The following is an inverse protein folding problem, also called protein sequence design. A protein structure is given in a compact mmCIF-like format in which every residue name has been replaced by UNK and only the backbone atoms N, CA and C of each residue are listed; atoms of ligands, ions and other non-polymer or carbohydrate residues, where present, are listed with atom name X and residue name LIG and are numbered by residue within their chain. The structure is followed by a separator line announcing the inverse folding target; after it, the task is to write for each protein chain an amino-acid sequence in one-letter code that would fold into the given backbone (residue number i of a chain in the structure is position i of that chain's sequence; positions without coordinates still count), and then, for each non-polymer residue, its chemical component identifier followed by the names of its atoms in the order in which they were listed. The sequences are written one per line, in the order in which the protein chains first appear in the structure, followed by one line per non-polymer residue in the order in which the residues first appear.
data_IF_989299716551
#
_entry.id   IF_989299716551
#
_cell.length_a   1.000
_cell.length_b   1.000
_cell.length_c   1.000
_cell.angle_alpha   90.00
_cell.angle_beta   90.00
_cell.angle_gamma   90.00
#
_symmetry.space_group_name_H-M   'P 1'
#
loop_
_entity.id
_entity.type
_entity.pdbx_description
1 polymer ?
#
# COMPACT_ATOMS: atom_id res chain seq x y z
N UNK A 1 -22.00 3.46 19.35
CA UNK A 1 -21.14 2.60 18.96
C UNK A 1 -19.96 1.48 18.95
N UNK A 2 -19.35 1.45 19.67
CA UNK A 2 -17.74 0.85 19.24
C UNK A 2 -18.65 -0.40 18.07
N UNK A 3 -17.44 0.10 17.23
CA UNK A 3 -17.80 -1.23 16.23
C UNK A 3 -17.27 -2.76 16.03
N UNK A 4 -18.35 -3.44 15.70
CA UNK A 4 -18.20 -4.53 16.12
C UNK A 4 -16.60 -5.77 15.28
N UNK A 5 -16.24 -4.81 14.36
CA UNK A 5 -15.27 -4.94 13.75
C UNK A 5 -14.24 -3.73 14.15
N UNK A 6 -12.97 -4.12 13.97
CA UNK A 6 -11.77 -2.82 14.16
C UNK A 6 -10.47 -3.81 13.53
N UNK A 7 -9.84 -2.41 13.25
CA UNK A 7 -8.08 -2.82 12.19
C UNK A 7 -7.59 -3.49 13.96
N UNK A 8 -6.62 -3.92 13.49
CA UNK A 8 -5.78 -4.43 14.68
C UNK A 8 -4.93 -3.70 15.02
N UNK A 9 -4.53 -2.99 14.91
CA UNK A 9 -3.95 -1.18 15.79
C UNK A 9 -5.09 0.08 15.78
N UNK A 10 -6.18 0.39 16.39
CA UNK A 10 -7.28 0.85 16.06
C UNK A 10 -7.12 2.52 16.25
N UNK A 11 -5.94 2.79 17.51
CA UNK A 11 -6.01 3.87 17.93
C UNK A 11 -4.51 4.31 16.75
N UNK A 12 -4.10 3.98 15.56
CA UNK A 12 -2.85 4.23 14.83
C UNK A 12 -3.79 5.53 14.29
N UNK A 13 -2.74 6.63 13.62
CA UNK A 13 -2.66 7.45 13.00
C UNK A 13 -2.91 6.73 11.39
N UNK A 14 -3.71 7.25 10.17
CA UNK A 14 -3.35 6.57 9.22
C UNK A 14 -3.28 7.74 8.54
N UNK A 15 -2.15 8.09 7.29
CA UNK A 15 -1.75 8.65 5.92
C UNK A 15 -2.12 8.17 4.99
N UNK A 16 -3.05 8.50 4.28
CA UNK A 16 -3.18 8.22 2.88
C UNK A 16 -2.30 8.66 1.71
N UNK A 17 -1.77 7.71 1.10
CA UNK A 17 -0.88 8.80 -0.06
C UNK A 17 -1.55 7.83 -1.61
N UNK A 18 -2.42 8.55 -2.09
CA UNK A 18 -3.39 7.91 -3.13
C UNK A 18 -2.21 7.87 -4.29
N UNK A 19 -1.73 6.38 -5.14
CA UNK A 19 -0.73 6.33 -6.24
C UNK A 19 -1.46 5.55 -7.43
N UNK A 20 -2.85 5.26 -7.81
CA UNK A 20 -4.30 4.86 -8.33
C UNK A 20 -4.98 5.56 -8.49
N UNK A 21 -5.32 5.28 -9.91
CA UNK A 21 -6.07 5.45 -10.85
C UNK A 21 -7.64 4.58 -9.95
N UNK A 22 -8.64 5.12 -10.31
CA UNK A 22 -10.27 4.66 -9.77
C UNK A 22 -10.16 3.27 -10.00
N UNK A 23 -10.04 2.45 -11.23
CA UNK A 23 -10.11 1.20 -11.31
C UNK A 23 -8.97 0.58 -10.32
N UNK A 24 -8.46 0.90 -9.92
CA UNK A 24 -7.11 0.34 -9.37
C UNK A 24 -5.81 -0.22 -10.25
N UNK A 25 -5.40 0.54 -11.39
CA UNK A 25 -4.37 0.78 -11.71
C UNK A 25 -3.34 1.51 -11.07
N UNK A 26 -1.89 1.39 -10.88
CA UNK A 26 -1.12 2.13 -10.23
C UNK A 26 0.23 1.90 -11.31
N UNK A 27 1.14 3.06 -11.18
CA UNK A 27 2.08 3.41 -11.91
C UNK A 27 3.46 3.18 -11.39
N UNK A 28 4.34 2.46 -11.54
CA UNK A 28 5.70 2.49 -10.71
C UNK A 28 6.44 3.60 -10.36
N UNK A 29 6.20 4.50 -11.10
CA UNK A 29 7.01 5.66 -11.43
C UNK A 29 5.94 6.33 -10.17
N UNK A 30 4.94 6.39 -9.57
CA UNK A 30 3.83 7.33 -8.89
C UNK A 30 4.16 6.09 -7.51
N UNK A 31 4.46 4.86 -7.21
CA UNK A 31 5.00 4.53 -6.41
C UNK A 31 6.00 4.81 -5.82
N UNK A 32 6.98 5.01 -6.75
CA UNK A 32 8.41 5.49 -6.17
C UNK A 32 8.20 6.66 -5.82
N UNK A 33 7.40 7.47 -6.22
CA UNK A 33 7.28 9.21 -5.83
C UNK A 33 7.00 8.95 -4.40
N UNK A 34 5.97 8.64 -4.53
CA UNK A 34 4.94 8.30 -2.85
C UNK A 34 5.92 7.68 -1.79
N UNK A 35 6.84 6.85 -2.10
CA UNK A 35 7.37 6.23 -1.42
C UNK A 35 8.95 7.29 -0.93
N UNK A 36 8.80 7.98 -1.82
CA UNK A 36 10.08 9.15 -1.56
C UNK A 36 9.41 10.17 -0.55
N UNK A 37 8.37 10.58 -1.03
CA UNK A 37 7.66 11.43 -0.43
C UNK A 37 7.33 10.95 0.96
N UNK A 38 7.05 9.92 1.52
CA UNK A 38 6.68 9.07 2.42
C UNK A 38 8.10 9.35 3.93
N UNK A 39 9.37 8.79 2.81
CA UNK A 39 10.83 8.80 3.55
C UNK A 39 11.00 10.68 3.70
N UNK A 40 10.49 11.39 2.46
CA UNK A 40 10.92 12.39 3.17
C UNK A 40 10.18 13.26 4.36
N UNK A 41 8.85 13.55 4.39
CA UNK A 41 8.19 13.71 5.44
C UNK A 41 7.59 12.83 6.48
N UNK A 42 8.28 11.44 6.87
CA UNK A 42 7.61 10.58 7.97
C UNK A 42 8.10 11.56 9.39
N UNK A 43 8.94 12.54 9.42
CA UNK A 43 9.06 13.05 10.54
C UNK A 43 8.44 14.82 10.74
N UNK A 44 7.69 15.12 9.51
CA UNK A 44 7.19 17.12 9.48
C UNK A 44 6.47 16.45 10.52
N UNK A 45 6.06 17.71 10.92
CA UNK A 45 5.30 18.12 12.51
C UNK A 45 3.89 17.79 12.20
N UNK A 46 3.50 16.86 13.50
CA UNK A 46 2.58 15.74 13.32
C UNK A 46 2.31 14.22 12.63
N UNK A 47 3.24 14.18 12.01
CA UNK A 47 3.55 12.65 11.30
C UNK A 47 4.81 12.38 11.86
N UNK A 48 4.73 10.80 12.00
CA UNK A 48 5.77 9.99 12.58
C UNK A 48 5.44 8.15 12.11
N UNK A 49 5.50 8.30 10.64
CA UNK A 49 5.20 7.40 9.72
C UNK A 49 6.56 6.53 9.87
N UNK A 50 6.06 5.33 10.61
CA UNK A 50 6.80 4.31 11.11
C UNK A 50 6.37 2.84 10.46
N UNK A 51 5.29 2.82 9.28
CA UNK A 51 4.75 2.25 8.87
C UNK A 51 4.44 1.85 7.41
N UNK A 52 4.68 1.44 6.93
CA UNK A 52 4.33 1.88 5.09
C UNK A 52 3.83 0.21 4.78
N UNK A 53 2.48 0.51 4.36
CA UNK A 53 1.77 -0.53 3.80
C UNK A 53 1.61 -0.57 2.12
N UNK A 54 2.26 -1.76 1.32
CA UNK A 54 1.99 -1.53 -0.20
C UNK A 54 1.21 -3.27 -0.38
N UNK A 55 0.06 -3.25 -0.13
CA UNK A 55 -1.03 -4.16 -0.82
C UNK A 55 -1.07 -4.33 -2.39
N UNK A 56 -0.12 -3.97 -3.14
CA UNK A 56 -0.20 -4.18 -4.39
C UNK A 56 1.63 -4.47 -5.05
N UNK A 57 1.45 -4.58 -6.14
CA UNK A 57 2.99 -4.79 -6.38
C UNK A 57 2.90 -5.23 -8.23
N UNK A 58 3.90 -5.18 -8.50
CA UNK A 58 4.09 -5.88 -10.25
C UNK A 58 4.43 -7.39 -10.56
N UNK A 59 4.51 -7.66 -11.46
CA UNK A 59 5.21 -9.05 -11.96
C UNK A 59 6.52 -9.05 -12.61
N UNK A 60 7.41 -7.83 -11.80
CA UNK A 60 8.63 -8.03 -12.61
C UNK A 60 9.35 -9.08 -12.09
N UNK A 61 10.39 -9.30 -13.17
CA UNK A 61 11.04 -10.66 -13.29
C UNK A 61 12.53 -10.25 -12.89
N UNK A 62 12.62 -8.84 -13.24
CA UNK A 62 14.16 -8.61 -12.84
C UNK A 62 14.94 -9.24 -11.37
N UNK A 63 16.28 -8.74 -10.94
CA UNK A 63 16.82 -9.30 -9.53
C UNK A 63 16.57 -8.13 -8.88
N UNK A 64 15.91 -8.45 -7.39
CA UNK A 64 15.30 -6.69 -6.87
C UNK A 64 17.01 -6.15 -7.06
N UNK A 65 18.39 -6.50 -6.47
CA UNK A 65 19.31 -5.60 -6.29
C UNK A 65 19.47 -4.75 -7.57
N UNK A 66 18.19 -5.10 -8.90
CA UNK A 66 18.53 -4.16 -9.97
C UNK A 66 17.06 -3.21 -10.09
N UNK A 67 16.24 -3.86 -9.03
CA UNK A 67 14.44 -3.10 -9.47
C UNK A 67 14.28 -1.90 -8.66
N UNK A 68 14.21 -0.58 -9.14
CA UNK A 68 14.26 0.85 -8.97
C UNK A 68 12.90 0.95 -8.29
N UNK A 69 11.64 -0.11 -8.22
CA UNK A 69 10.74 -0.05 -7.07
C UNK A 69 11.26 -0.80 -5.39
N UNK A 70 11.85 -1.77 -6.00
CA UNK A 70 12.57 -2.57 -4.41
C UNK A 70 13.69 -1.35 -3.78
N UNK A 71 14.51 -0.54 -4.86
CA UNK A 71 15.49 0.29 -4.18
C UNK A 71 14.51 1.40 -3.70
N UNK A 72 13.50 1.89 -4.06
CA UNK A 72 12.76 2.75 -3.11
C UNK A 72 12.01 2.45 -1.93
N UNK A 73 11.28 0.58 -2.00
CA UNK A 73 10.62 0.40 -0.79
C UNK A 73 12.26 0.68 0.37
N UNK A 74 13.22 -0.32 -0.47
CA UNK A 74 14.07 0.00 0.40
C UNK A 74 14.84 0.69 1.13
N UNK A 75 14.90 1.51 0.81
CA UNK A 75 14.78 3.21 1.24
C UNK A 75 14.17 3.49 2.36
N UNK A 76 12.71 3.38 1.84
CA UNK A 76 11.79 3.72 3.07
C UNK A 76 12.54 2.72 4.57
N UNK A 77 12.84 1.64 4.18
CA UNK A 77 13.46 0.37 5.08
C UNK A 77 14.34 1.27 5.80
N UNK A 78 15.46 1.58 5.13
CA UNK A 78 17.06 1.98 5.49
C UNK A 78 16.56 3.75 6.77
N UNK A 79 15.31 4.11 5.82
CA UNK A 79 15.17 5.35 6.95
C UNK A 79 14.27 4.88 8.44
N UNK A 80 14.06 4.04 8.67
CA UNK A 80 13.21 3.18 9.82
C UNK A 80 11.99 3.34 9.96
N UNK A 81 11.42 2.90 8.16
CA UNK A 81 10.15 2.69 8.46
C UNK A 81 9.95 1.20 8.34
N UNK A 82 8.92 0.35 8.70
CA UNK A 82 8.81 -1.04 8.36
C UNK A 82 7.91 -1.10 7.08
N UNK A 83 8.61 -1.64 6.27
CA UNK A 83 7.82 -2.01 4.87
C UNK A 83 7.19 -2.98 4.80
N UNK A 84 5.94 -2.81 4.95
CA UNK A 84 4.77 -4.62 4.99
C UNK A 84 4.86 -4.30 2.85
N UNK A 85 4.89 -5.68 2.30
CA UNK A 85 4.10 -5.60 1.30
C UNK A 85 3.67 -7.19 0.96
N UNK A 86 2.52 -6.81 0.18
CA UNK A 86 1.61 -8.54 -0.19
C UNK A 86 2.45 -8.83 -1.29
N UNK A 87 2.75 -10.24 -0.98
CA UNK A 87 2.99 -11.36 -1.50
C UNK A 87 2.80 -11.39 -2.87
N UNK A 88 1.51 -11.09 -3.34
CA UNK A 88 0.56 -11.27 -4.80
C UNK A 88 -0.35 -12.30 -4.49
N UNK A 89 -1.49 -12.82 -5.66
CA UNK A 89 -2.48 -12.91 -5.57
C UNK A 89 -1.92 -14.26 -7.14
N UNK A 90 -1.17 -14.23 -7.44
CA UNK A 90 -0.86 -15.02 -8.56
C UNK A 90 0.10 -16.96 -8.37
N UNK A 91 -0.47 -17.11 -7.61
CA UNK A 91 0.02 -18.71 -7.24
C UNK A 91 -1.19 -19.57 -8.04
N UNK A 92 -0.75 -20.65 -8.80
CA UNK A 92 -1.58 -20.98 -9.49
C UNK A 92 -1.70 -22.42 -9.14
N UNK A 93 -2.57 -23.44 -9.51
CA UNK A 93 -3.07 -24.70 -9.22
C UNK A 93 -1.90 -25.69 -8.38
N UNK A 94 -1.98 -26.04 -6.80
CA UNK A 94 -1.34 -26.72 -6.09
C UNK A 94 0.10 -25.64 -5.54
N UNK A 95 -0.38 -24.61 -5.11
CA UNK A 95 0.76 -23.09 -5.07
C UNK A 95 1.93 -23.64 -5.58
N UNK A 96 1.94 -23.43 -7.19
CA UNK A 96 2.82 -23.40 -7.59
C UNK A 96 3.16 -21.99 -8.54
N UNK A 97 4.18 -21.37 -8.37
CA UNK A 97 4.05 -19.99 -9.20
C UNK A 97 5.51 -20.05 -9.75
N UNK A 98 5.59 -19.64 -11.45
CA UNK A 98 6.64 -19.65 -12.20
C UNK A 98 7.07 -18.42 -11.83
N UNK A 99 6.36 -17.29 -11.18
CA UNK A 99 6.97 -15.90 -10.89
C UNK A 99 7.25 -15.67 -9.28
N UNK A 100 6.95 -16.70 -8.95
CA UNK A 100 7.53 -15.91 -7.19
C UNK A 100 6.40 -14.45 -6.74
N UNK A 101 7.10 -14.09 -5.86
CA UNK A 101 6.77 -12.87 -5.03
C UNK A 101 6.39 -11.77 -6.23
N UNK A 102 5.28 -11.00 -6.13
CA UNK A 102 5.27 -9.13 -6.63
C UNK A 102 6.25 -8.60 -6.00
N UNK A 103 6.73 -7.64 -7.09
CA UNK A 103 7.45 -6.45 -6.54
C UNK A 103 7.04 -5.81 -5.83
N UNK A 104 7.76 -4.80 -4.82
CA UNK A 104 8.30 -5.13 -4.19
C UNK A 104 9.25 -6.31 -3.16
N UNK A 105 7.90 -6.24 -2.55
CA UNK A 105 7.42 -7.98 -1.67
C UNK A 105 8.86 -9.13 -2.26
N UNK A 106 8.99 -9.22 -3.37
CA UNK A 106 10.55 -10.37 -3.77
C UNK A 106 11.87 -9.67 -2.85
N UNK A 107 11.66 -8.34 -2.70
CA UNK A 107 13.44 -8.10 -1.68
C UNK A 107 13.58 -8.62 -0.68
N UNK A 108 14.30 -9.51 -0.78
CA UNK A 108 15.07 -9.97 0.82
C UNK A 108 14.84 -9.16 1.80
N UNK A 109 15.06 -7.73 1.76
CA UNK A 109 14.64 -6.54 2.89
C UNK A 109 13.44 -6.05 3.66
N UNK A 110 12.37 -6.37 2.36
CA UNK A 110 11.20 -6.23 2.71
C UNK A 110 10.34 -7.07 3.23
N UNK A 111 9.51 -7.27 4.30
CA UNK A 111 8.58 -7.71 5.06
C UNK A 111 7.59 -8.00 4.00
N UNK A 112 7.30 -9.70 3.47
CA UNK A 112 6.71 -10.03 2.46
C UNK A 112 5.50 -10.93 3.18
N UNK A 113 4.47 -10.62 3.15
CA UNK A 113 3.32 -11.35 3.32
C UNK A 113 2.36 -11.93 2.50
N UNK A 114 1.98 -13.48 2.78
CA UNK A 114 1.33 -14.77 2.30
C UNK A 114 -0.32 -14.06 2.86
N UNK A 115 -1.07 -14.76 2.13
CA UNK A 115 -2.39 -14.72 3.01
C UNK A 115 -2.79 -16.44 3.65
N UNK A 116 -3.58 -16.28 4.59
CA UNK A 116 -4.40 -17.61 4.80
C UNK A 116 -5.68 -17.42 5.20
N UNK A 117 -5.90 -18.12 5.27
CA UNK A 117 -7.44 -18.59 5.65
C UNK A 117 -7.79 -19.49 6.83
N UNK A 118 -8.78 -18.62 7.60
CA UNK A 118 -9.17 -19.46 9.34
C UNK A 118 -10.21 -20.47 8.94
N UNK A 119 -10.55 -20.38 7.75
CA UNK A 119 -12.15 -21.39 7.51
C UNK A 119 -13.03 -21.37 8.50
N UNK A 120 -13.24 -19.61 8.64
CA UNK A 120 -13.88 -18.80 9.76
C UNK A 120 -14.20 -19.61 10.92
N UNK A 121 -13.22 -19.99 11.71
CA UNK A 121 -13.21 -21.06 12.69
C UNK A 121 -12.36 -20.45 13.71
N UNK A 122 -12.71 -20.59 15.21
CA UNK A 122 -11.52 -20.08 16.30
C UNK A 122 -10.42 -21.18 16.75
N UNK A 123 -10.49 -22.24 16.13
CA UNK A 123 -9.37 -23.11 15.72
C UNK A 123 -8.36 -22.66 14.61
N UNK A 124 -6.87 -23.11 15.09
CA UNK A 124 -6.08 -22.89 14.43
C UNK A 124 -5.55 -23.92 13.32
N UNK A 125 -6.05 -25.59 13.69
CA UNK A 125 -5.75 -26.60 13.52
C UNK A 125 -5.91 -26.74 11.84
N UNK A 126 -6.95 -26.02 11.16
CA UNK A 126 -7.95 -26.40 10.01
C UNK A 126 -7.18 -24.52 9.01
N UNK A 127 -6.50 -23.90 10.25
CA UNK A 127 -5.75 -22.76 9.19
C UNK A 127 -4.90 -23.10 8.17
N UNK A 128 -5.19 -22.82 6.65
CA UNK A 128 -4.26 -22.98 5.84
C UNK A 128 -3.88 -21.92 5.09
N UNK A 129 -3.04 -22.08 4.19
CA UNK A 129 -2.51 -21.09 2.99
C UNK A 129 -3.65 -21.36 1.81
N UNK A 130 -4.49 -19.78 1.14
CA UNK A 130 -5.45 -20.02 -0.21
C UNK A 130 -4.31 -20.52 -1.35
N UNK A 131 -5.00 -21.07 -2.19
CA UNK A 131 -4.39 -21.11 -3.68
C UNK A 131 -3.74 -20.29 -4.29
N UNK A 132 -4.78 -18.96 -4.01
CA UNK A 132 -4.12 -17.64 -4.31
C UNK A 132 -2.53 -16.98 -3.90
N UNK A 133 -2.86 -17.19 -2.84
CA UNK A 133 -1.53 -16.72 -1.97
C UNK A 133 0.14 -16.95 -3.00
N UNK A 134 0.92 -16.06 -3.12
CA UNK A 134 1.46 -16.20 -3.78
C UNK A 134 2.62 -17.06 -2.95
N UNK A 135 3.42 -17.70 -3.44
CA UNK A 135 4.57 -18.96 -2.82
C UNK A 135 5.91 -18.57 -3.48
N UNK A 136 6.86 -18.81 -2.86
CA UNK A 136 8.21 -19.20 -3.93
C UNK A 136 8.18 -19.82 -5.14
N UNK A 137 9.00 -19.07 -6.46
CA UNK A 137 9.23 -19.32 -7.31
C UNK A 137 10.32 -20.64 -7.12
N UNK A 138 10.82 -21.74 -8.52
CA UNK A 138 12.16 -22.35 -7.97
C UNK A 138 12.74 -21.94 -7.56
N UNK A 139 13.65 -22.05 -6.61
CA UNK A 139 15.12 -21.54 -6.18
C UNK A 139 14.86 -19.79 -5.54
N UNK A 140 13.29 -19.70 -5.56
CA UNK A 140 13.15 -18.16 -5.24
C UNK A 140 12.87 -18.10 -3.52
N UNK A 141 12.78 -16.72 -3.15
CA UNK A 141 12.33 -16.00 -1.82
C UNK A 141 10.71 -17.06 -1.72
N UNK A 142 10.67 -17.48 -0.67
CA UNK A 142 9.49 -17.59 0.67
C UNK A 142 8.70 -16.14 0.89
N UNK A 143 7.35 -15.44 1.28
CA UNK A 143 6.78 -14.66 1.70
C UNK A 143 7.59 -15.06 3.66
N UNK A 144 7.35 -13.83 3.74
CA UNK A 144 8.01 -13.87 5.28
C UNK A 144 7.21 -15.14 6.49
N UNK A 145 5.98 -14.54 6.48
CA UNK A 145 4.94 -15.01 7.07
C UNK A 145 3.48 -15.07 6.42
N UNK A 146 2.29 -15.33 6.76
CA UNK A 146 1.04 -15.68 6.34
C UNK A 146 0.24 -14.69 7.60
N UNK A 147 -0.68 -13.93 6.66
CA UNK A 147 -1.61 -13.29 8.08
C UNK A 147 -2.80 -13.63 7.32
N UNK A 148 -3.79 -13.41 7.97
CA UNK A 148 -5.36 -13.27 7.83
C UNK A 148 -5.46 -12.58 6.21
N UNK A 149 -6.05 -13.31 5.11
CA UNK A 149 -5.98 -12.50 4.23
C UNK A 149 -7.56 -13.29 3.38
N UNK A 150 -8.13 -14.15 3.93
CA UNK A 150 -9.38 -14.70 3.08
C UNK A 150 -10.36 -14.39 3.85
N UNK A 151 -11.50 -13.66 3.39
CA UNK A 151 -12.61 -13.48 3.52
C UNK A 151 -12.71 -12.74 4.59
N UNK A 152 -11.59 -11.30 4.85
CA UNK A 152 -11.65 -10.44 5.75
C UNK A 152 -12.65 -9.20 5.58
N UNK A 153 -13.22 -8.90 6.81
CA UNK A 153 -14.44 -7.76 6.89
C UNK A 153 -13.61 -6.49 6.84
N UNK A 154 -13.96 -5.36 6.06
CA UNK A 154 -13.03 -3.71 6.27
C UNK A 154 -14.17 -3.37 5.97
N UNK A 155 -14.08 -1.86 6.08
CA UNK A 155 -14.46 -0.67 5.72
C UNK A 155 -15.31 -0.85 4.03
N UNK A 156 -16.55 -0.27 3.63
CA UNK A 156 -16.46 -0.23 2.26
C UNK A 156 -16.24 0.82 1.85
N UNK A 157 -16.08 1.39 0.73
CA UNK A 157 -16.57 2.79 0.09
C UNK A 157 -17.12 2.62 -1.28
N UNK A 158 -18.83 2.99 -0.80
CA UNK A 158 -19.72 2.94 -1.94
C UNK A 158 -19.35 3.35 -3.16
N UNK A 159 -19.73 2.68 -4.50
CA UNK A 159 -19.50 2.94 -5.79
C UNK A 159 -17.80 2.97 -6.35
N UNK A 160 -17.23 2.45 -5.33
CA UNK A 160 -15.89 2.31 -6.05
C UNK A 160 -15.91 1.77 -6.72
N UNK A 161 -14.76 0.90 -7.51
CA UNK A 161 -14.83 -0.70 -8.80
C UNK A 161 -14.51 -1.14 -8.17
N UNK A 162 -13.88 -2.02 -6.79
CA UNK A 162 -14.50 -3.00 -5.73
C UNK A 162 -16.23 -3.08 -5.70
N UNK A 163 -16.27 -2.08 -4.97
CA UNK A 163 -17.57 -1.87 -4.57
C UNK A 163 -18.66 -2.69 -6.01
N UNK A 164 -18.52 -1.54 -7.04
CA UNK A 164 -19.28 -1.57 -8.43
C UNK A 164 -19.41 -3.62 -9.11
N UNK A 165 -18.10 -3.83 -9.29
CA UNK A 165 -18.04 -5.03 -9.92
C UNK A 165 -17.89 -6.34 -8.73
N UNK A 166 -18.25 -6.15 -7.79
CA UNK A 166 -18.12 -7.52 -6.76
C UNK A 166 -19.29 -7.12 -5.50
N UNK A 167 -20.11 -6.90 -6.38
CA UNK A 167 -21.61 -7.01 -5.12
C UNK A 167 -21.59 -7.89 -4.38
N UNK A 168 -21.46 -9.23 -4.28
CA UNK A 168 -21.54 -10.01 -3.57
C UNK A 168 -20.55 -10.07 -2.39
N UNK A 169 -19.55 -9.13 -2.17
CA UNK A 169 -18.62 -8.30 -1.09
C UNK A 169 -19.25 -7.59 -0.27
N UNK A 170 -20.21 -7.51 -0.82
CA UNK A 170 -20.74 -6.20 0.12
C UNK A 170 -21.52 -6.58 1.37
N UNK A 171 -21.02 -6.24 2.81
CA UNK A 171 -21.89 -6.50 3.69
C UNK A 171 -22.81 -5.11 4.32
N UNK A 172 -23.86 -5.64 4.12
CA UNK A 172 -24.57 -4.09 4.29
C UNK A 172 -24.20 -3.13 3.92
N UNK A 173 -24.33 -1.57 4.72
CA UNK A 173 -23.86 -0.37 3.87
C UNK A 173 -22.21 -0.20 4.31
N UNK A 174 -21.94 -0.67 5.14
CA UNK A 174 -20.40 0.02 5.90
C UNK A 174 -19.61 -0.94 5.37
N UNK A 175 -19.63 -2.52 5.27
CA UNK A 175 -18.67 -3.20 5.06
C UNK A 175 -18.83 -4.22 4.11
N UNK A 176 -17.16 -4.36 3.76
CA UNK A 176 -17.19 -5.21 2.34
C UNK A 176 -15.80 -6.38 2.95
N UNK A 177 -16.42 -7.42 2.47
CA UNK A 177 -15.38 -8.50 2.56
C UNK A 177 -14.88 -8.87 1.60
N UNK A 178 -13.08 -9.14 1.51
CA UNK A 178 -12.38 -9.36 0.73
C UNK A 178 -11.07 -10.53 0.75
N UNK A 179 -10.65 -11.00 0.00
CA UNK A 179 -9.91 -12.04 -0.32
C UNK A 179 -8.24 -11.65 -0.98
N UNK A 180 -7.58 -12.00 -0.15
CA UNK A 180 -5.86 -11.08 -0.78
C UNK A 180 -4.81 -11.12 0.18
N UNK A 181 -3.49 -11.11 -0.84
CA UNK A 181 -2.79 -10.72 -0.14
C UNK A 181 -2.24 -9.46 0.56
N UNK A 182 -3.16 -8.90 0.14
CA UNK A 182 -3.52 -7.55 0.56
C UNK A 182 -3.93 -6.93 1.38
N UNK A 183 -5.01 -7.81 2.50
CA UNK A 183 -5.29 -7.76 3.36
C UNK A 183 -4.71 -8.39 4.49
N UNK A 184 -3.94 -9.28 4.16
CA UNK A 184 -3.06 -10.05 4.90
C UNK A 184 -1.82 -8.95 5.34
N UNK A 185 -1.23 -8.13 4.39
CA UNK A 185 -0.69 -7.08 4.45
C UNK A 185 -0.74 -5.97 5.49
N UNK A 186 -2.26 -5.77 5.73
CA UNK A 186 -2.53 -4.49 6.02
C UNK A 186 -2.63 -5.24 7.54
N UNK A 187 -3.54 -6.53 7.80
CA UNK A 187 -3.08 -7.06 9.15
C UNK A 187 -2.03 -7.15 9.65
N UNK A 188 -1.01 -7.27 9.59
CA UNK A 188 0.26 -7.70 9.06
C UNK A 188 0.91 -6.00 9.71
N UNK A 189 0.94 -5.02 8.77
CA UNK A 189 1.01 -3.47 8.84
C UNK A 189 0.43 -3.03 10.38
N UNK A 190 -1.07 -3.77 10.54
CA UNK A 190 -1.39 -3.64 12.27
C UNK A 190 -0.44 -3.92 13.45
N UNK A 191 -0.02 -5.21 13.25
CA UNK A 191 0.45 -5.71 14.46
C UNK A 191 1.67 -4.97 14.33
N UNK A 192 2.85 -4.78 13.15
CA UNK A 192 3.78 -3.76 13.60
C UNK A 192 3.74 -2.54 13.95
N UNK A 193 2.16 -2.07 13.26
CA UNK A 193 2.12 -0.66 14.97
C UNK A 193 2.20 -1.21 16.07
N UNK A 194 1.29 -2.03 16.73
CA UNK A 194 1.29 -2.71 18.17
C UNK A 194 2.71 -2.71 18.46
N UNK A 195 3.25 -3.43 17.77
CA UNK A 195 4.65 -3.56 18.33
C UNK A 195 5.41 -2.37 18.51
N UNK A 196 5.41 -1.79 17.74
CA UNK A 196 6.15 -0.20 17.79
C UNK A 196 5.06 0.48 18.67
N UNK A 197 4.38 0.26 19.02
CA UNK A 197 3.45 0.68 19.98
C UNK A 197 4.49 0.59 21.83
N UNK A 198 4.31 -0.84 21.30
CA UNK A 198 5.20 -1.49 22.68
C UNK A 198 7.06 -1.14 23.08
N UNK A 199 7.51 -1.46 22.01
CA UNK A 199 8.82 -0.83 21.54
C UNK A 199 9.50 -0.02 20.45
N UNK A 200 9.14 1.61 20.69
CA UNK A 200 9.30 2.77 20.07
C UNK A 200 10.29 2.39 19.33
N UNK A 201 11.23 2.15 19.75
CA UNK A 201 12.83 2.24 18.96
C UNK A 201 13.50 0.78 18.40
N UNK A 202 12.72 0.02 17.96
CA UNK A 202 12.99 -1.07 17.06
C UNK A 202 12.92 -0.86 15.72
N UNK A 203 14.09 -0.97 15.33
CA UNK A 203 14.52 -1.10 14.12
C UNK A 203 13.49 -2.18 13.01
N UNK A 204 13.28 -1.44 11.78
CA UNK A 204 12.52 -2.48 10.76
C UNK A 204 13.25 -4.29 10.74
N UNK A 205 15.14 -4.08 11.01
CA UNK A 205 15.24 -5.19 10.52
C UNK A 205 15.17 -6.41 11.65
N UNK A 206 14.64 -5.61 13.22
CA UNK A 206 14.61 -6.05 14.45
C UNK A 206 12.48 -6.50 14.66
N UNK A 207 11.96 -5.56 14.32
CA UNK A 207 10.73 -6.08 13.81
C UNK A 207 10.14 -7.21 12.83
N UNK A 208 11.12 -6.85 11.65
CA UNK A 208 11.00 -8.09 10.86
C UNK A 208 11.65 -10.05 11.78
N UNK A 209 12.44 -9.26 12.21
CA UNK A 209 12.99 -10.63 12.79
C UNK A 209 12.29 -10.98 13.77
N UNK A 210 11.25 -10.19 15.10
CA UNK A 210 10.76 -10.63 15.73
C UNK A 210 9.29 -11.62 15.14
N UNK A 211 8.71 -10.67 14.28
CA UNK A 211 7.29 -11.61 13.23
C UNK A 211 7.41 -13.20 12.84
N UNK A 212 9.06 -12.96 11.98
CA UNK A 212 9.20 -14.44 11.79
C UNK A 212 9.36 -15.08 12.91
N UNK A 213 10.11 -15.29 14.23
CA UNK A 213 10.53 -15.95 15.29
C UNK A 213 9.12 -16.25 15.94
N UNK A 214 8.22 -15.40 15.76
CA UNK A 214 7.00 -15.64 16.73
C UNK A 214 6.06 -15.95 15.63
N UNK A 215 6.25 -16.09 14.63
CA UNK A 215 5.64 -17.27 13.68
C UNK A 215 4.72 -18.25 14.28
N UNK A 216 4.03 -19.04 13.68
CA UNK A 216 2.98 -20.04 14.27
C UNK A 216 3.30 -21.26 12.87
N UNK A 217 3.67 -21.97 12.85
CA UNK A 217 3.63 -22.74 11.69
C UNK A 217 2.49 -23.66 11.70
N UNK A 218 2.16 -23.48 10.49
CA UNK A 218 0.56 -24.27 10.10
C UNK A 218 0.81 -25.95 9.40
N UNK A 219 1.17 -26.71 10.34
CA UNK A 219 0.65 -27.89 10.29
C UNK A 219 1.85 -28.49 9.11
N UNK A 220 0.95 -29.37 8.26
CA UNK A 220 1.70 -29.77 6.89
C UNK A 220 2.44 -28.99 5.79
N UNK A 221 2.29 -27.46 6.12
CA UNK A 221 2.70 -26.17 5.20
C UNK A 221 3.72 -26.24 5.21
N UNK A 222 4.55 -26.32 3.37
CA UNK A 222 6.05 -26.67 3.23
C UNK A 222 6.80 -24.93 3.48
N UNK A 223 7.89 -24.62 4.02
CA UNK A 223 8.08 -22.79 3.93
C UNK A 223 8.02 -22.13 3.08
N UNK A 224 7.99 -23.08 1.90
CA UNK A 224 8.15 -22.45 0.35
C UNK A 224 6.80 -22.05 -0.10
N UNK A 225 5.36 -22.24 0.63
CA UNK A 225 4.28 -21.55 0.63
C UNK A 225 4.03 -20.49 2.12
N UNK A 226 4.31 -21.19 3.35
CA UNK A 226 3.62 -20.17 4.45
C UNK A 226 5.11 -19.51 5.18
N UNK A 227 6.58 -19.36 4.36
CA UNK A 227 7.06 -18.75 5.33
C UNK A 227 7.35 -18.97 6.58
N UNK A 228 7.76 -18.69 7.67
CA UNK A 228 7.87 -18.90 8.74
C UNK A 228 6.86 -19.44 9.50
N UNK A 229 5.28 -19.03 8.95
CA UNK A 229 3.87 -19.93 9.40
C UNK A 229 3.53 -18.56 9.78
N UNK A 230 2.30 -18.18 10.21
CA UNK A 230 0.76 -17.78 10.50
C UNK A 230 1.41 -16.49 11.44
N UNK A 231 1.27 -15.39 11.05
CA UNK A 231 1.30 -14.32 12.29
C UNK A 231 0.71 -14.72 13.71
N UNK A 232 1.47 -14.44 14.74
CA UNK A 232 0.79 -14.92 16.21
C UNK A 232 1.36 -13.57 17.32
N UNK A 233 -0.11 -12.98 17.08
CA UNK A 233 0.50 -11.22 18.03
C UNK A 233 0.58 -11.76 19.47
N UNK A 234 0.19 -12.68 20.17
CA UNK A 234 0.29 -12.99 21.67
C UNK A 234 1.59 -13.26 21.47
N UNK A 235 2.01 -14.16 20.99
CA UNK A 235 3.75 -14.59 21.27
C UNK A 235 4.35 -13.15 20.69
N UNK A 236 4.37 -12.49 19.69
CA UNK A 236 5.06 -11.51 19.06
C UNK A 236 5.23 -10.64 20.21
N UNK A 237 3.93 -10.06 21.05
CA UNK A 237 3.94 -9.41 22.13
C UNK A 237 4.88 -9.57 23.19
N UNK A 238 5.23 -10.66 23.67
CA UNK A 238 5.71 -11.25 24.61
C UNK A 238 7.31 -11.71 24.77
N UNK A 239 7.44 -11.96 23.30
CA UNK A 239 8.79 -12.25 23.16
C UNK A 239 9.84 -11.00 23.28
N UNK A 240 11.18 -11.07 23.55
CA UNK A 240 12.79 -10.19 24.14
C UNK A 240 12.94 -9.82 22.43
N UNK A 241 12.78 -8.52 22.65
CA UNK A 241 13.44 -7.74 21.49
C UNK A 241 14.59 -8.76 20.71
N UNK A 242 14.58 -9.02 19.56
CA UNK A 242 16.15 -9.84 19.01
C UNK A 242 17.32 -8.84 18.64
N UNK A 243 17.92 -9.73 18.79
CA UNK A 243 19.39 -9.24 18.29
C UNK A 243 19.37 -9.46 16.93
N UNK A 244 19.03 -8.11 16.06
CA UNK A 244 18.91 -7.99 14.52
C UNK A 244 19.76 -7.30 14.08
N UNK A 245 20.79 -7.77 13.25
CA UNK A 245 21.83 -6.63 12.50
C UNK A 245 21.34 -7.01 11.46
N UNK A 246 21.32 -5.87 10.14
CA UNK A 246 20.82 -5.42 9.10
C UNK A 246 21.97 -6.50 8.26
N UNK A 247 21.16 -7.80 7.60
CA UNK A 247 21.93 -8.45 6.74
C UNK A 247 21.75 -7.34 5.37
N UNK A 248 22.92 -6.61 4.94
CA UNK A 248 22.63 -5.53 4.06
C UNK A 248 23.68 -6.29 2.71
N UNK A 249 23.50 -7.87 2.26
CA UNK A 249 24.44 -8.30 1.23
C UNK A 249 24.07 -7.44 -0.13
N UNK A 250 22.99 -7.81 -0.54
CA UNK A 250 22.90 -6.70 -1.61
C UNK A 250 21.20 -5.59 -1.41
N UNK A 251 21.63 -4.71 -0.68
CA UNK A 251 20.45 -3.66 -1.16
C UNK A 251 20.40 -3.41 -2.62
N UNK A 252 19.34 -2.56 -3.25
CA UNK A 252 19.39 -2.71 -4.45
C UNK A 252 19.44 -1.32 -4.89
N UNK A 253 20.25 -1.21 -6.20
CA UNK A 253 20.64 -0.37 -6.48
C UNK A 253 20.07 0.14 -7.43
N UNK A 254 18.95 -0.11 -8.17
CA UNK A 254 17.87 0.53 -8.70
C UNK A 254 18.61 0.47 -10.27
N UNK A 255 19.41 0.23 -10.69
CA UNK A 255 19.92 0.37 -12.14
C UNK A 255 19.36 -0.03 -13.40
N UNK A 256 18.28 -1.19 -13.02
CA UNK A 256 17.14 -2.04 -13.94
C UNK A 256 16.77 -1.08 -14.19
N UNK A 257 16.08 -1.59 -15.44
CA UNK A 257 14.58 -0.54 -16.46
C UNK A 257 13.58 -0.16 -15.41
N UNK A 258 12.84 0.77 -15.61
CA UNK A 258 11.54 1.07 -15.14
C UNK A 258 10.59 0.30 -15.92
N UNK A 259 10.98 -0.07 -17.55
CA UNK A 259 9.99 -0.81 -18.02
C UNK A 259 9.85 -2.50 -17.42
N UNK A 260 10.87 -3.36 -17.06
CA UNK A 260 11.38 -3.91 -16.30
C UNK A 260 10.37 -4.48 -15.16
N UNK A 261 10.37 -3.43 -14.22
CA UNK A 261 9.72 -2.59 -13.01
C UNK A 261 8.26 -2.69 -13.45
N UNK A 262 7.81 -2.64 -14.79
CA UNK A 262 6.13 -2.52 -14.33
C UNK A 262 5.70 -3.53 -14.73
N UNK A 263 6.77 -4.53 -15.33
CA UNK A 263 6.48 -5.81 -15.47
C UNK A 263 5.23 -6.54 -16.81
N UNK A 264 4.18 -7.44 -16.80
CA UNK A 264 3.37 -7.70 -18.00
C UNK A 264 2.21 -6.29 -17.57
N UNK A 265 2.42 -5.70 -16.84
CA UNK A 265 1.06 -4.37 -16.54
C UNK A 265 0.91 -3.48 -16.61
N UNK A 266 0.38 -2.61 -17.38
CA UNK A 266 0.56 -1.20 -17.86
C UNK A 266 -0.80 -0.73 -17.82
N UNK A 267 -0.33 0.97 -17.13
CA UNK A 267 -1.53 2.15 -16.97
C UNK A 267 -1.78 2.68 -18.37
N UNK A 268 -2.89 3.12 -18.67
CA UNK A 268 -3.33 3.61 -20.01
C UNK A 268 -3.24 4.97 -19.84
N UNK A 269 -2.80 6.28 -20.76
CA UNK A 269 -3.22 7.60 -20.23
C UNK A 269 -3.85 7.66 -21.54
N UNK A 270 -5.24 8.01 -21.39
CA UNK A 270 -6.07 8.29 -22.68
C UNK A 270 -6.26 7.24 -24.00
N UNK A 271 -6.21 5.89 -23.15
CA UNK A 271 -5.66 4.77 -24.39
C UNK A 271 -4.67 4.18 -24.69
N UNK A 272 -3.71 5.50 -24.67
CA UNK A 272 -2.69 4.93 -24.71
C UNK A 272 -1.59 4.63 -23.47
N UNK A 273 -1.05 3.44 -23.85
CA UNK A 273 -0.15 2.45 -22.60
C UNK A 273 1.30 3.45 -22.02
N UNK A 274 1.67 3.46 -20.95
CA UNK A 274 2.43 4.06 -20.19
C UNK A 274 3.36 3.10 -20.65
N UNK A 275 4.45 2.83 -21.37
CA UNK A 275 5.94 2.07 -21.70
C UNK A 275 6.63 2.65 -21.95
N UNK A 276 7.93 2.03 -21.54
CA UNK A 276 9.38 2.30 -21.91
C UNK A 276 9.75 3.53 -20.39
N UNK A 277 10.78 3.77 -20.87
CA UNK A 277 11.81 4.32 -19.83
C UNK A 277 11.36 6.03 -19.53
N UNK A 278 10.27 6.08 -19.31
CA UNK A 278 9.22 7.56 -19.10
C UNK A 278 8.52 7.35 -18.15
N UNK A 279 7.82 8.53 -17.22
CA UNK A 279 7.15 8.42 -16.61
C UNK A 279 5.85 8.93 -17.04
N UNK A 280 5.06 8.81 -15.70
CA UNK A 280 3.54 9.06 -16.52
C UNK A 280 3.14 9.99 -16.89
N UNK A 281 4.11 11.41 -17.32
CA UNK A 281 4.17 12.88 -17.70
C UNK A 281 5.05 13.16 -19.09
N UNK A 282 5.98 11.66 -19.35
CA UNK A 282 6.43 11.47 -20.42
C UNK A 282 7.72 11.75 -20.09
N UNK A 283 8.23 12.17 -18.93
CA UNK A 283 9.64 12.46 -18.81
C UNK A 283 10.45 11.54 -18.58
N UNK A 284 11.49 11.86 -19.21
CA UNK A 284 12.74 10.34 -19.38
C UNK A 284 13.09 9.84 -17.67
N UNK A 285 12.75 8.88 -17.33
CA UNK A 285 12.86 8.02 -16.12
C UNK A 285 14.56 8.08 -15.86
N UNK A 286 14.80 8.69 -14.47
CA UNK A 286 16.31 9.14 -14.20
C UNK A 286 16.88 7.52 -13.96
N UNK A 287 17.83 7.16 -14.84
CA UNK A 287 18.78 6.24 -14.20
C UNK A 287 20.20 6.64 -13.57
N UNK A 288 20.71 5.83 -12.38
CA UNK A 288 21.76 6.27 -12.07
C UNK A 288 23.07 5.18 -12.86
N UNK A 289 23.87 5.29 -12.68
CA UNK A 289 25.09 4.75 -13.35
C UNK A 289 25.83 3.85 -12.02
N UNK A 290 25.37 4.26 -11.25
CA UNK A 290 26.49 3.55 -9.93
C UNK A 290 25.03 3.21 -8.73
N UNK A 291 25.56 2.18 -7.78
CA UNK A 291 24.67 2.72 -6.97
C UNK A 291 24.76 3.49 -6.07
N UNK A 292 25.60 4.95 -6.26
CA UNK A 292 25.67 6.12 -6.15
C UNK A 292 24.54 6.97 -6.30
N UNK A 293 23.70 7.44 -5.17
CA UNK A 293 22.83 8.83 -5.22
C UNK A 293 21.42 8.94 -6.15
N UNK A 294 20.41 8.07 -6.12
CA UNK A 294 19.27 9.03 -5.48
C UNK A 294 19.32 9.30 -4.21
N UNK A 295 19.82 10.47 -4.29
CA UNK A 295 20.07 11.21 -2.86
C UNK A 295 18.85 11.96 -2.99
N UNK A 296 17.92 11.89 -1.59
CA UNK A 296 16.41 12.27 -1.82
C UNK A 296 16.62 14.00 -1.98
N UNK A 297 16.24 14.19 -2.74
CA UNK A 297 16.28 15.92 -2.75
C UNK A 297 15.93 16.84 -4.33
N UNK A 298 15.08 15.87 -5.24
CA UNK A 298 14.73 16.66 -6.34
C UNK A 298 13.99 15.34 -7.16
N UNK A 299 12.91 15.13 -6.94
CA UNK A 299 11.81 14.28 -7.47
C UNK A 299 11.08 15.82 -8.32
N UNK A 300 11.22 15.20 -9.96
CA UNK A 300 10.84 16.13 -10.68
C UNK A 300 9.55 15.99 -10.71
N UNK A 301 8.42 15.70 -10.16
CA UNK A 301 7.05 15.63 -10.25
C UNK A 301 6.28 17.21 -9.70
N UNK A 302 5.20 17.27 -10.03
CA UNK A 302 4.69 18.22 -9.82
C UNK A 302 4.23 18.27 -8.13
N UNK A 303 3.89 19.07 -7.56
CA UNK A 303 3.46 18.72 -6.31
C UNK A 303 2.32 18.81 -6.87
N UNK A 304 1.33 17.63 -6.15
CA UNK A 304 -0.13 17.77 -6.46
C UNK A 304 -0.52 18.56 -5.20
N UNK A 305 -0.53 20.49 -5.68
CA UNK A 305 -1.67 21.40 -5.49
C UNK A 305 -2.93 20.94 -6.28
N UNK A 306 -3.38 19.42 -6.50
CA UNK A 306 -4.54 19.08 -6.73
C UNK A 306 -5.62 20.64 -5.94
N UNK A 307 -6.78 21.16 -7.36
CA UNK A 307 -7.37 22.42 -7.00
C UNK A 307 -8.04 21.81 -5.61
N UNK A 308 -8.23 22.65 -4.36
CA UNK A 308 -9.06 22.38 -3.45
C UNK A 308 -9.33 21.33 -2.58
N UNK A 309 -8.17 21.46 -1.65
CA UNK A 309 -8.42 21.11 0.21
C UNK A 309 -8.83 22.45 0.67
N UNK A 310 -9.87 23.47 0.64
CA UNK A 310 -9.85 24.20 1.83
C UNK A 310 -10.81 24.00 2.80
N UNK A 311 -10.09 23.81 3.73
CA UNK A 311 -9.80 23.73 5.58
C UNK A 311 -9.08 24.08 5.43
N UNK A 312 -8.86 25.10 6.98
CA UNK A 312 -8.37 26.22 6.87
C UNK A 312 -7.36 25.11 8.21
N UNK A 313 -5.66 26.00 7.91
CA UNK A 313 -4.99 26.52 8.80
C UNK A 313 -3.77 25.50 9.86
N UNK A 314 -2.81 25.37 9.25
CA UNK A 314 -1.18 25.88 10.09
C UNK A 314 -0.39 26.77 9.57
N UNK A 315 -0.66 27.90 10.41
CA UNK A 315 -0.20 28.95 10.16
C UNK A 315 1.42 29.27 9.75
N UNK A 316 1.80 30.12 9.11
CA UNK A 316 2.84 31.14 8.57
C UNK A 316 3.88 30.07 8.06
N UNK A 317 4.26 29.73 6.57
CA UNK A 317 5.66 30.80 5.77
C UNK A 317 4.61 30.84 4.86
N UNK A 318 5.28 32.26 4.41
CA UNK A 318 4.99 32.63 2.88
C UNK A 318 6.13 32.26 1.79
N UNK A 319 5.75 31.24 0.85
CA UNK A 319 6.62 31.37 -0.79
C UNK A 319 6.49 32.39 -1.56
N UNK A 320 7.63 32.65 -1.26
CA UNK A 320 8.02 33.95 -2.65
C UNK A 320 8.13 32.66 -3.61
N UNK A 321 7.72 32.98 -4.26
CA UNK A 321 7.56 31.96 -5.92
C UNK A 321 7.18 32.89 -6.78
N UNK A 322 7.90 33.55 -8.04
CA UNK A 322 7.11 34.42 -8.90
C UNK A 322 6.10 34.00 -9.95
N UNK A 323 5.43 35.04 -10.20
CA UNK A 323 4.26 35.14 -11.10
C UNK A 323 4.65 34.54 -12.63
N UNK A 324 4.15 33.87 -13.05
CA UNK A 324 3.75 33.77 -14.74
C UNK A 324 2.69 33.89 -15.64
N UNK A 325 1.82 34.15 -16.18
CA UNK A 325 0.43 34.60 -17.22
C UNK A 325 -0.17 33.20 -17.94
N UNK A 326 -1.06 33.12 -17.79
CA UNK A 326 -1.19 32.43 -18.93
C UNK A 326 -3.19 32.04 -18.91
N UNK A 327 -3.81 32.62 -19.35
CA UNK A 327 -5.70 33.11 -19.87
C UNK A 327 -6.55 32.86 -18.47
N UNK A 328 -7.22 34.50 -18.31
CA UNK A 328 -7.86 34.83 -17.78
C UNK A 328 -9.25 33.78 -18.62
N UNK A 329 -9.80 33.47 -17.47
CA UNK A 329 -11.88 33.73 -17.71
C UNK A 329 -12.29 34.33 -16.91
N UNK A 330 -13.02 35.32 -17.45
CA UNK A 330 -14.22 36.17 -16.54
C UNK A 330 -15.57 35.30 -16.26
N UNK A 331 -15.49 35.21 -15.53
CA UNK A 331 -17.11 34.50 -15.49
C UNK A 331 -17.71 35.17 -13.70
N UNK A 332 -18.20 36.04 -14.03
CA UNK A 332 -19.13 36.58 -12.82
C UNK A 332 -18.82 37.14 -11.32
N UNK A 333 -18.62 38.19 -11.19
CA UNK A 333 -18.48 39.17 -10.08
C UNK A 333 -20.30 38.69 -9.53
N UNK A 334 -20.36 38.39 -8.22
CA UNK A 334 -21.16 38.90 -7.18
C UNK A 334 -20.62 39.81 -6.65
N UNK A 335 -21.18 41.06 -6.48
CA UNK A 335 -21.29 42.21 -5.77
C UNK A 335 -22.22 41.77 -4.93
N UNK A 336 -22.46 42.21 -3.06
CA UNK A 336 -23.10 43.20 -2.34
C UNK A 336 -22.70 42.33 -1.15
N UNK A 337 -22.95 42.97 -0.16
CA UNK A 337 -23.35 42.82 1.66
C UNK A 337 -22.97 42.20 2.47
N UNK A 338 -21.92 42.64 3.25
CA UNK A 338 -21.88 42.36 4.96
C UNK A 338 -23.49 42.11 5.31
N UNK A 339 -23.65 40.92 6.41
CA UNK A 339 -24.28 40.91 7.40
C UNK A 339 -23.46 40.59 8.51
N UNK A 340 -23.79 41.41 9.41
CA UNK A 340 -23.14 41.09 11.13
C UNK A 340 -24.69 40.79 11.64
N UNK A 341 -25.08 39.69 12.53
CA UNK A 341 -26.28 40.10 13.67
C UNK A 341 -26.51 38.40 13.59
N UNK A 342 -26.15 38.30 15.09
CA UNK A 342 -27.39 37.46 16.00
C UNK A 342 -26.94 35.69 15.89
N UNK A 343 -26.99 35.04 17.17
CA UNK A 343 -27.18 34.05 17.60
C UNK A 343 -29.01 33.47 17.30
N UNK A 344 -28.89 32.10 16.79
CA UNK A 344 -29.61 31.39 18.15
C UNK A 344 -29.51 29.93 17.94
N UNK A 345 -29.37 29.03 18.75
CA UNK A 345 -30.18 27.61 18.76
C UNK A 345 -31.11 26.36 18.41
N UNK A 346 -30.78 25.40 17.74
CA UNK A 346 -31.93 24.50 17.71
C UNK A 346 -31.21 23.00 17.41
N UNK A 347 -31.08 21.85 17.97
CA UNK A 347 -30.99 20.63 18.21
C UNK A 347 -31.49 19.80 17.38
N UNK A 348 -31.10 19.22 16.46
CA UNK A 348 -31.29 17.61 15.63
C UNK A 348 -30.54 17.64 14.32
N UNK A 349 -30.07 16.74 13.86
CA UNK A 349 -29.87 16.60 12.49
C UNK A 349 -30.19 15.46 11.86
N UNK A 350 -31.20 15.30 11.21
CA UNK A 350 -31.43 14.30 10.30
C UNK A 350 -31.09 14.45 8.84
N UNK A 351 -30.93 13.35 8.49
CA UNK A 351 -29.86 13.73 7.35
C UNK A 351 -30.94 13.44 6.14
N UNK A 352 -29.66 13.80 4.76
CA UNK A 352 -30.31 13.65 3.74
C UNK A 352 -28.94 13.60 2.53
N UNK A 353 -28.20 12.35 2.15
CA UNK A 353 -27.83 12.13 0.90
C UNK A 353 -26.97 13.09 0.25
N UNK A 354 -25.50 12.86 0.02
CA UNK A 354 -24.83 13.54 -0.97
C UNK A 354 -24.74 12.55 -1.63
N UNK A 355 -25.40 12.89 -3.35
CA UNK A 355 -25.14 12.35 -4.33
C UNK A 355 -23.92 13.55 -4.88
N UNK A 356 -22.63 12.44 -4.92
CA UNK A 356 -21.27 13.11 -5.92
C UNK A 356 -21.19 12.71 -6.79
N UNK A 357 -21.70 14.05 -7.50
CA UNK A 357 -21.56 14.57 -9.26
C UNK A 357 -19.95 13.42 -10.04
N UNK A 358 -20.17 12.79 -11.15
CA UNK A 358 -18.83 12.39 -11.97
C UNK A 358 -18.19 13.70 -12.26
N UNK A 359 -16.99 13.08 -12.43
CA UNK A 359 -15.63 14.19 -12.37
C UNK A 359 -14.87 13.73 -13.87
N UNK A 360 -15.23 14.78 -14.82
CA UNK A 360 -14.26 14.73 -16.42
C UNK A 360 -13.49 15.50 -16.25
N UNK A 361 -12.35 14.96 -15.58
CA UNK A 361 -10.52 15.11 -15.95
C UNK A 361 -10.08 14.02 -16.94
N UNK A 362 -9.50 14.09 -17.68
CA UNK A 362 -8.22 13.19 -18.62
C UNK A 362 -8.79 11.72 -18.11
N UNK A 363 -9.80 10.72 -19.16
CA UNK A 363 -9.60 9.03 -18.82
C UNK A 363 -8.59 8.59 -18.95
N UNK A 364 -8.28 8.25 -17.69
CA UNK A 364 -6.92 7.49 -17.41
C UNK A 364 -8.01 6.03 -17.23
N UNK A 365 -7.97 4.90 -17.91
CA UNK A 365 -8.43 3.68 -17.36
C UNK A 365 -6.94 2.71 -18.03
N UNK A 366 -6.54 1.33 -17.21
CA UNK A 366 -5.93 0.33 -17.34
C UNK A 366 -6.46 -0.87 -17.27
N UNK A 367 -5.92 -1.61 -17.95
CA UNK A 367 -5.12 -3.20 -18.23
C UNK A 367 -4.47 -3.02 -17.09
N UNK A 368 -5.17 -4.09 -15.99
CA UNK A 368 -4.66 -3.73 -14.28
C UNK A 368 -3.38 -4.05 -14.17
N UNK A 369 -3.03 -3.68 -12.97
CA UNK A 369 -2.03 -4.42 -12.23
C UNK A 369 -2.30 -5.95 -11.38
N UNK A 370 -1.72 -6.75 -11.00
CA UNK A 370 -2.27 -8.04 -10.40
C UNK A 370 -3.54 -7.79 -9.18
N UNK A 371 -4.28 -6.49 -9.49
CA UNK A 371 -5.45 -6.53 -8.90
C UNK A 371 -6.66 -7.36 -9.51
N UNK A 372 -5.71 -7.89 -10.76
CA UNK A 372 -7.28 -8.84 -11.74
C UNK A 372 -6.91 -10.12 -11.08
N UNK A 373 -6.95 -10.70 -9.79
CA UNK A 373 -7.12 -12.03 -9.44
C UNK A 373 -7.98 -11.45 -8.11
N UNK A 374 -9.05 -10.75 -7.98
CA UNK A 374 -10.20 -11.50 -6.91
C UNK A 374 -10.99 -12.71 -7.89
N UNK A 375 -9.97 -14.05 -6.75
CA UNK A 375 -10.82 -14.99 -7.51
C UNK A 375 -12.40 -15.63 -7.33
N UNK A 376 -13.16 -15.50 -7.89
CA UNK A 376 -14.92 -15.56 -7.98
C UNK A 376 -14.89 -17.51 -6.97
N UNK A 377 -13.89 -17.95 -6.61
CA UNK A 377 -13.77 -19.23 -6.11
C UNK A 377 -14.13 -19.73 -4.71
N UNK A 378 -14.39 -18.23 -3.72
CA UNK A 378 -14.43 -18.09 -2.45
C UNK A 378 -15.33 -17.38 -1.56
N UNK A 379 -15.87 -17.36 -2.57
CA UNK A 379 -17.31 -15.95 -1.44
C UNK A 379 -17.87 -17.36 -0.80
N UNK A 380 -18.05 -18.31 -0.54
CA UNK A 380 -19.14 -19.40 0.06
C UNK A 380 -18.51 -19.16 1.71
#
# INVERSE_FOLDING_TARGET
PESAYRGVAPDARIVSVKVGVADGGVDVTQVIAAINWVVDHRQDNGLNIRVLNISFGTSSLQPAAIDPLAQAAERAWAAGIVVVAAGGNRASSGHSSSRGLASPAYSPMILAVGAMDTNGTSSTRDDSVPSYSAVAAWRGRAVDLVAVGSKLQGLRVPNSFVDLNFPEGRLGDRYFRGSGTSEAAAVTSGAVALLLQQHPEMTPDQVSAMLRRAARPLGRTSATVQGNGALDLDRMLEMPVPRARSARPDASCGVGTLEASRGDSHVTNQGVPLTGEQDIFGMPFPRGSACSAWVGGSWHGSIWAGDAWAGTDWSLVTWTGSTWSGSTWSGSTWSGSTWSGSTWSGSSWSGSSWSGSSWSGSSWSGSSWSSEVWSTEQWG
#
